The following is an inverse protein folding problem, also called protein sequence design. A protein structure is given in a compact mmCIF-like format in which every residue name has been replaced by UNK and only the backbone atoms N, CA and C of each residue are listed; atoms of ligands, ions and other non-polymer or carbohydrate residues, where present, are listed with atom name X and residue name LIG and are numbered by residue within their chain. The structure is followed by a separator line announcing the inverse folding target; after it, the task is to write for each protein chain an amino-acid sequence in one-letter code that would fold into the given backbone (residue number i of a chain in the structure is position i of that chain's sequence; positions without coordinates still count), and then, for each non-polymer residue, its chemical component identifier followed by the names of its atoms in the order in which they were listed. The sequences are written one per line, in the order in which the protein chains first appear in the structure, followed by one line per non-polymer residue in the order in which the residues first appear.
data_IF_866090091255
#
_entry.id   IF_866090091255
#
_cell.length_a   1.000
_cell.length_b   1.000
_cell.length_c   1.000
_cell.angle_alpha   90.00
_cell.angle_beta   90.00
_cell.angle_gamma   90.00
#
_symmetry.space_group_name_H-M   'P 1'
#
loop_
_entity.id
_entity.type
_entity.pdbx_description
1 polymer ?
#
# COMPACT_ATOMS: atom_id res chain seq x y z
N UNK A 1 -7.58 23.56 2.49
CA UNK A 1 -7.63 22.43 2.72
C UNK A 1 -6.45 21.85 3.50
N UNK A 2 -6.52 20.93 4.87
CA UNK A 2 -6.10 20.67 5.57
C UNK A 2 -5.90 19.41 5.88
N UNK A 3 -5.43 18.75 4.95
CA UNK A 3 -4.80 17.22 4.90
C UNK A 3 -3.85 17.08 5.64
N UNK A 4 -3.61 16.65 7.12
CA UNK A 4 -2.17 16.21 7.43
C UNK A 4 -2.54 14.63 7.52
N UNK A 5 -0.98 14.18 7.52
CA UNK A 5 -0.69 12.61 7.54
C UNK A 5 -1.35 11.47 6.50
N UNK A 6 -0.34 11.46 6.12
CA UNK A 6 -0.47 10.08 5.11
C UNK A 6 0.82 10.06 4.70
N UNK A 7 1.81 9.05 5.93
CA UNK A 7 2.89 8.23 5.03
C UNK A 7 2.97 7.67 3.88
N UNK A 8 2.44 8.26 2.57
CA UNK A 8 2.52 7.55 1.60
C UNK A 8 2.63 8.28 0.01
N UNK A 9 3.93 7.71 -0.64
CA UNK A 9 3.91 8.10 -1.54
C UNK A 9 4.02 9.25 -2.67
N UNK A 10 4.36 10.17 -2.84
CA UNK A 10 4.92 11.22 -3.48
C UNK A 10 5.90 10.56 -5.15
N UNK A 11 5.18 9.34 -5.52
CA UNK A 11 6.31 9.18 -6.79
C UNK A 11 5.70 9.46 -8.11
N UNK A 12 4.93 10.41 -8.09
CA UNK A 12 4.29 11.07 -9.11
C UNK A 12 4.73 12.25 -9.50
N UNK A 13 5.57 13.25 -8.31
CA UNK A 13 6.04 13.87 -8.60
C UNK A 13 7.48 13.73 -8.95
N UNK A 14 8.24 12.66 -8.42
CA UNK A 14 9.31 12.14 -8.99
C UNK A 14 9.36 11.81 -10.59
N UNK A 15 8.21 11.33 -10.66
CA UNK A 15 8.49 10.92 -12.21
C UNK A 15 7.95 12.35 -13.08
N UNK A 16 7.54 13.09 -12.64
CA UNK A 16 6.69 14.01 -13.83
C UNK A 16 7.77 15.40 -13.63
N UNK A 17 8.89 15.94 -12.33
CA UNK A 17 9.18 16.50 -12.41
C UNK A 17 10.35 16.73 -13.59
N UNK A 18 10.94 17.61 -14.22
CA UNK A 18 11.58 18.16 -15.24
C UNK A 18 13.00 18.72 -15.03
N UNK A 19 13.26 17.97 -13.99
CA UNK A 19 14.78 18.38 -13.94
C UNK A 19 16.05 17.46 -13.98
N UNK A 20 16.83 17.21 -14.02
CA UNK A 20 18.05 16.18 -13.66
C UNK A 20 18.75 16.54 -12.34
N UNK A 21 18.30 17.64 -11.53
CA UNK A 21 19.31 17.50 -10.11
C UNK A 21 17.61 16.85 -9.48
N UNK A 22 17.39 15.94 -9.69
CA UNK A 22 16.46 15.06 -8.63
C UNK A 22 16.94 14.57 -7.70
N UNK A 23 16.02 13.94 -7.02
CA UNK A 23 16.77 12.80 -5.56
C UNK A 23 15.68 12.85 -5.12
N UNK A 24 15.23 10.58 -4.94
CA UNK A 24 14.39 10.63 -3.63
C UNK A 24 14.60 9.27 -2.54
N UNK A 25 14.26 10.44 -1.65
CA UNK A 25 14.88 9.45 -0.46
C UNK A 25 13.69 8.45 0.19
N UNK A 26 13.54 7.31 0.08
CA UNK A 26 12.67 6.50 0.59
C UNK A 26 12.80 5.89 1.78
N UNK A 27 12.23 6.03 3.05
CA UNK A 27 12.90 5.88 4.53
C UNK A 27 11.74 5.50 5.21
N UNK A 28 12.14 4.82 6.07
CA UNK A 28 11.20 3.43 6.79
C UNK A 28 10.63 4.15 7.96
N UNK A 29 10.78 5.41 7.85
CA UNK A 29 10.29 6.01 9.36
C UNK A 29 9.07 7.21 9.03
N UNK A 30 8.43 7.34 10.44
CA UNK A 30 7.60 8.37 10.30
C UNK A 30 8.23 9.51 9.98
N UNK A 31 7.30 10.59 9.29
CA UNK A 31 7.25 11.93 8.97
C UNK A 31 8.09 12.88 9.98
N UNK A 32 7.77 12.65 10.91
CA UNK A 32 8.08 13.73 12.40
C UNK A 32 9.15 13.32 12.72
N UNK A 33 9.55 11.99 12.76
CA UNK A 33 11.03 10.93 13.31
C UNK A 33 12.01 10.88 12.09
N UNK A 34 11.52 11.11 10.89
CA UNK A 34 12.87 11.59 10.48
C UNK A 34 12.93 12.93 9.75
N UNK A 35 11.63 14.18 9.72
CA UNK A 35 12.78 15.35 10.23
C UNK A 35 13.06 15.94 11.19
N UNK A 36 12.77 15.21 12.25
CA UNK A 36 13.44 15.95 13.74
C UNK A 36 14.27 14.74 14.31
N UNK A 37 13.90 13.94 14.55
CA UNK A 37 14.17 12.60 15.53
C UNK A 37 15.77 11.93 14.36
N UNK A 38 15.78 12.00 13.13
CA UNK A 38 16.74 11.69 12.21
C UNK A 38 17.84 12.71 12.03
N UNK A 39 18.70 12.77 12.96
CA UNK A 39 19.90 13.69 12.45
C UNK A 39 20.60 13.42 10.86
N UNK A 40 20.85 12.25 10.70
CA UNK A 40 21.68 12.28 9.13
C UNK A 40 19.92 12.85 8.10
N UNK A 41 19.15 12.45 8.23
CA UNK A 41 18.06 13.25 7.18
C UNK A 41 18.24 14.81 7.28
N UNK A 42 18.37 15.39 8.76
CA UNK A 42 18.46 16.77 8.73
C UNK A 42 19.63 17.11 8.32
N UNK A 43 21.08 16.29 8.25
CA UNK A 43 22.10 16.74 7.27
C UNK A 43 22.01 16.62 6.26
N UNK A 44 21.76 15.83 5.27
CA UNK A 44 21.12 15.74 4.01
C UNK A 44 20.63 16.63 3.45
N UNK A 45 19.34 17.34 4.47
CA UNK A 45 18.65 17.97 3.91
C UNK A 45 19.56 19.61 3.76
N UNK A 46 20.06 19.70 4.84
CA UNK A 46 20.80 21.04 4.79
C UNK A 46 22.16 21.24 4.05
N UNK A 47 22.28 19.70 3.82
CA UNK A 47 23.43 19.71 2.60
C UNK A 47 22.86 20.06 0.79
N UNK A 48 21.50 19.78 1.00
CA UNK A 48 21.12 20.10 0.06
C UNK A 48 20.56 21.59 -0.43
N UNK A 49 20.30 22.10 0.73
CA UNK A 49 20.40 23.55 0.92
C UNK A 49 21.29 24.74 1.08
N UNK A 50 22.53 23.97 1.36
CA UNK A 50 24.05 24.45 1.44
C UNK A 50 24.41 24.30 -0.18
N UNK A 51 24.26 23.35 -0.96
CA UNK A 51 24.66 23.60 -2.19
C UNK A 51 23.99 24.04 -3.22
N UNK A 52 22.89 24.28 -3.14
CA UNK A 52 21.83 24.87 -4.22
C UNK A 52 21.28 26.32 -4.05
N UNK A 53 21.34 26.68 -2.35
CA UNK A 53 21.01 27.87 -2.31
C UNK A 53 22.47 28.77 -2.13
N UNK A 54 23.24 28.26 -1.53
CA UNK A 54 24.24 29.14 -0.81
C UNK A 54 25.65 28.76 -2.23
N UNK A 55 25.67 27.50 -3.30
CA UNK A 55 26.46 27.80 -4.18
C UNK A 55 27.94 26.79 -3.17
N UNK A 56 27.25 26.44 -2.29
CA UNK A 56 28.83 25.31 -1.43
C UNK A 56 29.29 24.25 -1.96
N UNK A 57 30.72 24.11 -2.42
CA UNK A 57 31.16 22.47 -2.77
C UNK A 57 31.24 21.52 -1.59
N UNK A 58 30.04 20.73 -1.58
CA UNK A 58 30.30 20.07 -0.20
C UNK A 58 29.71 18.66 -0.42
N UNK A 59 29.96 18.33 -2.24
CA UNK A 59 30.05 16.80 -1.82
C UNK A 59 28.37 16.20 -2.44
N UNK A 60 27.31 17.78 -2.15
CA UNK A 60 26.17 16.94 -2.79
C UNK A 60 25.67 16.10 -4.17
N UNK A 61 26.56 16.83 -5.01
CA UNK A 61 26.46 15.24 -6.18
C UNK A 61 26.94 14.27 -5.87
N UNK A 62 27.57 13.50 -5.26
CA UNK A 62 27.98 11.78 -4.97
C UNK A 62 27.06 11.36 -4.49
N UNK A 63 25.95 12.54 -3.66
CA UNK A 63 24.77 11.56 -2.98
C UNK A 63 23.82 10.89 -4.03
N UNK A 64 24.04 9.47 -3.53
CA UNK A 64 22.60 8.60 -4.35
C UNK A 64 21.33 8.92 -4.88
N UNK A 65 21.29 9.11 -6.15
CA UNK A 65 19.72 8.96 -6.60
C UNK A 65 18.68 8.77 -5.51
N UNK A 66 18.48 7.33 -5.21
CA UNK A 66 17.42 7.14 -5.08
C UNK A 66 17.84 5.83 -4.18
N UNK A 67 18.47 6.48 -2.60
CA UNK A 67 17.93 5.75 -1.24
C UNK A 67 17.18 5.41 -0.92
N UNK A 68 16.85 3.70 -0.68
CA UNK A 68 15.44 2.66 -0.51
C UNK A 68 15.62 2.54 0.67
N UNK A 69 14.38 1.99 0.85
CA UNK A 69 14.54 1.52 2.52
C UNK A 69 13.60 0.20 2.14
N UNK A 70 13.61 -1.15 2.46
CA UNK A 70 12.74 -2.13 2.49
C UNK A 70 12.57 -2.55 4.17
N UNK A 71 11.19 -2.66 4.22
CA UNK A 71 10.36 -3.03 5.24
C UNK A 71 10.50 -4.71 5.41
N UNK A 72 11.04 -4.98 7.20
CA UNK A 72 11.28 -6.44 7.06
C UNK A 72 9.89 -6.71 8.22
N UNK A 73 8.97 -5.58 8.57
CA UNK A 73 8.10 -5.38 9.42
C UNK A 73 8.48 -6.58 10.93
N UNK A 74 7.80 -6.06 12.05
CA UNK A 74 7.93 -7.57 13.80
C UNK A 74 8.92 -6.37 14.12
N UNK A 75 10.12 -7.05 15.17
CA UNK A 75 11.15 -6.42 15.60
C UNK A 75 12.26 -6.43 14.99
N UNK A 76 12.16 -6.48 14.08
CA UNK A 76 13.48 -6.37 12.57
C UNK A 76 13.74 -5.37 12.11
N UNK A 77 14.68 -4.78 12.21
CA UNK A 77 15.37 -3.30 11.61
C UNK A 77 14.90 -3.19 10.06
N UNK A 78 14.38 -2.58 9.24
CA UNK A 78 14.40 -2.33 8.23
C UNK A 78 15.87 -2.58 7.26
N UNK A 79 15.79 -3.00 6.22
CA UNK A 79 17.08 -2.66 5.48
C UNK A 79 17.08 -1.15 5.01
N UNK A 80 17.73 -0.36 5.17
CA UNK A 80 18.25 1.16 4.88
C UNK A 80 18.91 1.23 3.50
N UNK A 81 19.05 2.26 2.88
CA UNK A 81 20.25 2.53 1.99
C UNK A 81 20.65 1.47 1.03
N UNK A 82 19.56 1.22 0.74
CA UNK A 82 19.25 0.16 -0.70
C UNK A 82 19.29 1.02 -2.11
N UNK A 83 20.45 1.68 -2.08
CA UNK A 83 20.87 2.21 -3.59
C UNK A 83 19.77 1.80 -4.96
N UNK A 84 19.39 2.53 -5.29
CA UNK A 84 18.56 2.18 -6.70
C UNK A 84 18.81 3.35 -7.44
N UNK A 85 18.90 3.34 -9.34
CA UNK A 85 19.54 4.34 -10.04
C UNK A 85 18.29 5.02 -10.28
N UNK A 86 17.01 4.28 -10.15
CA UNK A 86 15.70 4.44 -10.59
C UNK A 86 14.69 4.50 -9.40
N UNK A 87 13.49 4.97 -9.61
CA UNK A 87 12.37 4.93 -8.59
C UNK A 87 10.95 5.19 -10.40
N UNK A 88 10.06 3.78 -10.79
CA UNK A 88 10.20 2.28 -10.26
C UNK A 88 11.05 1.64 -10.76
N UNK A 89 11.69 0.91 -10.13
CA UNK A 89 12.66 -0.08 -10.38
C UNK A 89 12.59 -0.77 -11.60
N UNK A 90 13.25 -0.67 -13.06
CA UNK A 90 12.91 -1.25 -14.02
C UNK A 90 13.02 -3.08 -14.49
N UNK A 91 13.50 -3.80 -13.38
CA UNK A 91 13.81 -4.76 -12.75
C UNK A 91 12.81 -5.27 -12.19
N UNK A 92 11.30 -4.62 -11.99
CA UNK A 92 10.36 -5.33 -11.29
C UNK A 92 9.50 -5.70 -11.95
N UNK A 93 9.07 -7.34 -11.65
CA UNK A 93 8.48 -8.21 -12.25
C UNK A 93 7.03 -8.40 -11.85
N UNK A 94 5.97 -7.54 -12.52
CA UNK A 94 5.00 -7.36 -12.01
C UNK A 94 4.30 -8.34 -12.54
N UNK A 95 3.51 -9.70 -10.92
CA UNK A 95 3.22 -11.16 -11.44
C UNK A 95 1.52 -10.48 -10.80
N UNK A 96 0.73 -11.09 -11.51
CA UNK A 96 -0.74 -11.21 -11.25
C UNK A 96 -1.37 -12.77 -10.31
N UNK A 97 -1.72 -12.20 -9.64
CA UNK A 97 -1.83 -13.31 -8.46
C UNK A 97 -3.64 -13.47 -8.65
N UNK A 98 -4.82 -14.29 -8.74
CA UNK A 98 -5.99 -14.39 -8.92
C UNK A 98 -6.55 -15.22 -7.87
N UNK A 99 -7.51 -14.32 -7.45
CA UNK A 99 -8.31 -14.98 -6.02
C UNK A 99 -9.64 -16.54 -6.35
N UNK A 100 -8.90 -16.69 -5.09
CA UNK A 100 -9.83 -18.67 -5.07
C UNK A 100 -10.82 -18.53 -4.77
N UNK A 101 -12.00 -19.48 -4.48
CA UNK A 101 -12.64 -20.05 -3.46
C UNK A 101 -11.71 -20.78 -2.19
N UNK A 102 -11.02 -20.61 -2.06
CA UNK A 102 -10.13 -21.44 -0.75
C UNK A 102 -9.45 -20.27 -0.05
N UNK A 103 -9.46 -18.91 -0.38
CA UNK A 103 -9.43 -17.64 0.42
C UNK A 103 -7.53 -17.75 -0.13
N UNK A 104 -7.10 -18.72 -1.15
CA UNK A 104 -6.06 -18.10 -1.77
C UNK A 104 -5.35 -17.12 -2.77
N UNK A 105 -4.42 -16.98 -3.26
CA UNK A 105 -4.01 -15.89 -4.26
C UNK A 105 -3.27 -17.39 -5.20
N UNK A 106 -3.59 -17.74 -6.16
CA UNK A 106 -3.13 -18.16 -7.69
C UNK A 106 -2.47 -17.78 -8.20
N UNK A 107 -1.58 -18.23 -9.23
CA UNK A 107 -0.49 -17.82 -10.53
C UNK A 107 -1.70 -17.81 -11.98
N UNK A 108 -2.75 -18.88 -11.48
CA UNK A 108 -4.01 -19.18 -12.77
C UNK A 108 -5.29 -18.85 -12.34
N UNK A 109 -5.72 -18.32 -12.99
CA UNK A 109 -7.45 -17.93 -12.87
C UNK A 109 -8.43 -19.03 -13.09
N UNK A 110 -9.03 -19.40 -11.72
CA UNK A 110 -10.17 -20.54 -11.09
C UNK A 110 -11.14 -21.14 -12.73
N UNK A 111 -10.73 -21.99 -13.08
CA UNK A 111 -11.79 -22.42 -14.09
C UNK A 111 -13.11 -22.06 -13.36
N UNK A 112 -13.44 -22.54 -12.33
CA UNK A 112 -14.74 -21.91 -11.67
C UNK A 112 -15.22 -21.04 -11.27
N UNK A 113 -16.12 -20.21 -11.94
CA UNK A 113 -16.41 -19.29 -11.51
C UNK A 113 -17.38 -19.07 -10.10
N UNK A 114 -16.69 -18.22 -9.10
CA UNK A 114 -17.35 -18.59 -7.85
C UNK A 114 -17.52 -16.81 -6.85
N UNK A 115 -17.77 -16.60 -5.67
CA UNK A 115 -17.92 -15.18 -4.92
C UNK A 115 -18.01 -15.32 -3.65
N UNK A 116 -17.30 -14.66 -3.24
CA UNK A 116 -17.54 -14.34 -1.95
C UNK A 116 -18.05 -12.75 -0.86
N UNK A 117 -18.34 -12.21 -0.20
CA UNK A 117 -19.18 -11.58 -0.07
C UNK A 117 -19.10 -11.26 1.94
N UNK A 118 -19.02 -10.15 1.98
CA UNK A 118 -18.74 -9.46 3.63
C UNK A 118 -19.80 -7.97 3.43
N UNK A 119 -20.06 -8.49 4.78
CA UNK A 119 -20.74 -6.75 5.59
C UNK A 119 -20.32 -5.51 5.12
N UNK A 120 -20.37 -4.46 4.45
CA UNK A 120 -20.09 -3.75 4.18
C UNK A 120 -19.73 -2.21 5.37
N UNK A 121 -21.23 -2.74 6.40
CA UNK A 121 -20.96 -1.87 6.98
C UNK A 121 -20.68 -2.13 7.91
N UNK A 122 -19.82 -3.40 8.67
CA UNK A 122 -19.43 -4.08 9.68
C UNK A 122 -18.03 -3.65 9.83
N UNK A 123 -17.53 -3.09 10.93
CA UNK A 123 -16.10 -3.24 11.41
C UNK A 123 -15.55 -4.92 11.54
N UNK A 124 -15.94 -5.72 11.66
CA UNK A 124 -15.77 -7.21 11.74
C UNK A 124 -16.15 -7.70 10.75
N UNK A 125 -15.76 -7.78 9.11
CA UNK A 125 -16.75 -8.07 8.23
C UNK A 125 -15.14 -7.93 7.14
N UNK A 126 -14.52 -8.63 6.66
CA UNK A 126 -14.01 -8.61 5.33
C UNK A 126 -13.97 -10.04 4.49
N UNK A 127 -13.03 -10.02 3.90
CA UNK A 127 -12.54 -11.37 3.09
C UNK A 127 -11.11 -11.23 2.79
N UNK A 128 -10.43 -11.93 2.68
CA UNK A 128 -9.00 -12.34 2.57
C UNK A 128 -8.70 -13.46 2.20
N UNK A 129 -7.58 -13.27 1.04
CA UNK A 129 -6.46 -14.09 0.36
C UNK A 129 -5.13 -14.50 0.72
N UNK A 130 -4.85 -15.24 0.83
CA UNK A 130 -3.07 -15.34 1.15
C UNK A 130 -2.59 -15.98 -0.12
N UNK A 131 -1.16 -15.52 0.36
CA UNK A 131 -0.41 -16.13 -0.64
C UNK A 131 1.13 -16.56 0.28
N UNK A 132 1.25 -17.48 0.78
CA UNK A 132 2.72 -17.86 1.47
C UNK A 132 3.96 -18.13 0.39
N UNK A 133 5.12 -17.37 0.55
CA UNK A 133 6.38 -17.55 0.18
C UNK A 133 7.11 -18.97 0.21
N UNK A 134 7.61 -18.96 -0.39
CA UNK A 134 8.41 -20.42 -0.42
C UNK A 134 9.96 -20.28 -0.02
N UNK A 135 10.38 -19.06 -0.64
CA UNK A 135 11.83 -18.14 -0.44
C UNK A 135 11.61 -16.85 0.04
N UNK A 136 13.17 -16.45 0.12
CA UNK A 136 13.07 -14.74 0.73
C UNK A 136 12.80 -13.71 -0.86
N UNK A 137 11.54 -12.76 -0.33
CA UNK A 137 11.14 -12.43 -1.49
C UNK A 137 10.90 -10.59 -1.15
N UNK A 138 11.28 -10.05 -2.17
CA UNK A 138 11.10 -8.75 -2.28
C UNK A 138 9.91 -7.66 -2.90
N UNK A 139 9.08 -7.15 -2.11
CA UNK A 139 7.74 -6.84 -3.27
C UNK A 139 8.15 -5.35 -3.33
N UNK A 140 8.81 -4.29 -4.49
CA UNK A 140 9.08 -3.16 -4.60
C UNK A 140 8.44 -2.43 -5.67
N UNK A 141 7.98 -1.55 -5.59
CA UNK A 141 7.19 -0.88 -6.46
C UNK A 141 5.29 -0.68 -6.30
N UNK A 142 4.62 -0.87 -7.46
CA UNK A 142 3.18 -0.27 -7.54
C UNK A 142 2.25 -1.34 -7.24
N UNK A 143 1.53 -2.07 -6.25
CA UNK A 143 1.14 -2.58 -6.68
C UNK A 143 -0.53 -2.18 -7.26
N UNK A 144 -1.61 -3.33 -7.83
CA UNK A 144 -2.84 -2.94 -8.32
C UNK A 144 -3.71 -3.87 -7.97
N UNK A 145 -5.04 -3.82 -7.57
CA UNK A 145 -5.84 -4.56 -7.53
C UNK A 145 -6.94 -4.47 -8.66
N UNK A 146 -7.38 -5.59 -9.48
CA UNK A 146 -8.39 -5.55 -10.57
C UNK A 146 -9.56 -6.29 -9.36
N UNK A 147 -10.74 -5.87 -9.35
CA UNK A 147 -11.98 -6.77 -9.12
C UNK A 147 -13.32 -6.72 -9.50
N UNK A 148 -13.62 -7.39 -9.33
CA UNK A 148 -15.39 -7.47 -10.25
C UNK A 148 -15.98 -8.04 -8.86
N UNK A 149 -16.96 -6.65 -8.48
CA UNK A 149 -17.52 -6.47 -7.65
C UNK A 149 -18.81 -6.01 -7.62
N UNK A 150 -19.97 -6.58 -6.96
CA UNK A 150 -21.36 -6.06 -7.08
C UNK A 150 -21.99 -5.88 -5.94
N UNK A 151 -23.27 -4.99 -5.42
CA UNK A 151 -23.98 -5.07 -4.57
C UNK A 151 -25.06 -4.71 -4.84
N UNK A 152 -26.23 -5.34 -4.11
CA UNK A 152 -27.52 -5.18 -4.42
C UNK A 152 -28.37 -4.31 -3.67
N UNK A 153 -27.96 -3.58 -2.32
CA UNK A 153 -28.54 -3.07 -1.70
C UNK A 153 -28.18 -1.60 -1.78
N UNK A 154 -27.84 -1.17 -2.78
CA UNK A 154 -26.91 -0.31 -2.89
C UNK A 154 -26.60 0.12 -4.62
N UNK A 155 -26.36 1.52 -5.12
CA UNK A 155 -26.16 2.00 -6.37
C UNK A 155 -24.68 2.44 -6.42
N UNK A 156 -23.61 2.26 -5.13
CA UNK A 156 -22.96 2.26 -5.09
C UNK A 156 -21.79 1.48 -4.47
N UNK A 157 -20.68 1.11 -4.01
CA UNK A 157 -19.82 0.77 -3.17
C UNK A 157 -18.18 1.50 -3.07
N UNK A 158 -18.18 1.52 -1.51
CA UNK A 158 -16.98 2.07 -0.96
C UNK A 158 -16.02 0.89 -0.65
N UNK A 159 -14.99 0.44 -1.56
CA UNK A 159 -13.87 -0.55 -1.66
C UNK A 159 -12.64 -0.47 -1.11
N UNK A 160 -12.51 -1.29 -0.21
CA UNK A 160 -11.06 -0.65 0.75
C UNK A 160 -10.38 -1.89 0.68
N UNK A 161 -8.87 -1.64 0.36
CA UNK A 161 -8.07 -3.00 0.15
C UNK A 161 -6.58 -2.72 1.28
N UNK A 162 -6.34 -3.85 1.90
CA UNK A 162 -4.88 -3.76 2.19
C UNK A 162 -3.92 -4.64 2.28
N UNK A 163 -3.06 -4.65 2.22
CA UNK A 163 -2.12 -6.50 2.05
C UNK A 163 -1.56 -5.84 3.11
N UNK A 164 -1.53 -7.34 3.74
CA UNK A 164 -0.81 -7.33 5.31
C UNK A 164 -0.04 -8.26 5.02
N UNK A 165 1.23 -8.05 5.67
CA UNK A 165 2.36 -9.04 5.69
C UNK A 165 1.77 -10.44 7.17
N UNK A 166 2.34 -11.41 7.04
CA UNK A 166 1.55 -12.12 7.73
C UNK A 166 3.02 -13.18 8.08
N UNK A 167 3.46 -13.91 9.62
CA UNK A 167 4.36 -14.61 10.28
C UNK A 167 4.21 -15.89 9.53
N UNK A 168 5.27 -16.60 9.77
CA UNK A 168 5.02 -17.71 9.69
C UNK A 168 3.86 -18.79 10.33
N UNK A 169 3.30 -18.24 11.43
CA UNK A 169 1.98 -18.73 11.91
C UNK A 169 0.33 -18.51 11.49
N UNK A 170 1.06 -17.69 10.59
CA UNK A 170 -0.55 -16.76 9.57
C UNK A 170 -0.85 -15.52 10.89
N UNK A 171 -0.18 -15.07 11.67
CA UNK A 171 -0.55 -13.69 12.71
C UNK A 171 -0.26 -12.57 11.75
N UNK A 172 -1.07 -11.74 11.62
CA UNK A 172 -0.74 -10.28 10.99
C UNK A 172 0.46 -9.63 11.73
N UNK A 173 1.60 -9.19 11.18
CA UNK A 173 2.61 -8.34 11.55
C UNK A 173 2.70 -6.97 11.40
N UNK A 174 2.50 -5.96 12.16
CA UNK A 174 2.80 -4.58 12.26
C UNK A 174 4.58 -4.28 12.08
N UNK A 175 4.52 -3.46 11.30
CA UNK A 175 6.02 -2.52 11.60
C UNK A 175 6.02 -1.39 12.35
N UNK A 176 6.62 -1.15 13.25
CA UNK A 176 7.04 0.19 13.91
C UNK A 176 7.27 1.26 13.15
N UNK A 177 6.95 2.62 13.20
CA UNK A 177 7.22 3.68 12.23
C UNK A 177 8.61 4.11 12.59
N UNK A 178 9.03 3.80 14.00
CA UNK A 178 10.30 4.38 14.55
C UNK A 178 11.74 3.59 14.88
N UNK A 179 12.36 3.70 14.88
CA UNK A 179 13.78 2.96 15.18
C UNK A 179 13.73 1.78 16.38
N UNK A 180 13.58 0.52 15.94
CA UNK A 180 13.71 -0.45 17.36
C UNK A 180 14.85 0.17 17.78
N UNK A 181 14.84 1.11 19.10
CA UNK A 181 16.14 0.92 20.03
C UNK A 181 15.82 0.98 21.33
N UNK A 182 17.15 0.65 22.05
CA UNK A 182 17.09 0.35 24.10
C UNK A 182 16.35 1.53 24.85
N UNK A 183 16.27 2.46 23.77
CA UNK A 183 15.50 3.78 24.84
C UNK A 183 14.10 3.73 24.77
N UNK A 184 13.28 2.91 23.91
CA UNK A 184 12.22 2.54 23.59
C UNK A 184 11.86 1.90 25.19
N UNK A 185 10.33 2.26 25.88
CA UNK A 185 10.13 1.80 26.38
C UNK A 185 9.06 0.83 26.29
N UNK A 186 9.15 -0.42 25.10
CA UNK A 186 8.94 -1.24 24.79
C UNK A 186 9.87 -2.40 23.87
N UNK A 187 9.42 -3.32 24.05
CA UNK A 187 10.52 -4.43 23.25
C UNK A 187 10.25 -5.36 22.21
N UNK A 188 8.51 -5.46 22.28
CA UNK A 188 8.04 -5.55 20.78
C UNK A 188 6.57 -5.08 20.92
N UNK A 189 5.87 -4.98 19.18
CA UNK A 189 5.27 -4.94 19.10
C UNK A 189 3.57 -5.02 20.17
N UNK A 190 3.89 -5.96 20.74
CA UNK A 190 2.63 -6.80 21.43
C UNK A 190 2.97 -5.89 22.88
N UNK A 191 3.79 -5.27 23.12
CA UNK A 191 4.33 -4.16 24.43
C UNK A 191 3.32 -2.77 24.68
N UNK A 192 3.10 -2.60 23.15
CA UNK A 192 2.71 -1.18 22.94
C UNK A 192 1.07 -1.41 23.60
N UNK A 193 0.70 -0.19 24.12
CA UNK A 193 -0.79 -0.71 24.92
C UNK A 193 -1.71 -0.03 23.88
N UNK A 194 -2.79 -0.78 23.89
CA UNK A 194 -3.90 -0.69 22.56
C UNK A 194 -3.78 0.98 22.71
N UNK A 195 -4.34 1.71 23.39
CA UNK A 195 -4.87 2.95 23.52
C UNK A 195 -3.55 4.14 22.51
N UNK A 196 -2.51 3.19 22.59
CA UNK A 196 -1.09 4.09 21.57
C UNK A 196 -0.85 3.63 20.43
N UNK A 197 -1.46 1.94 20.02
CA UNK A 197 -1.46 1.66 18.67
C UNK A 197 -2.42 2.24 17.69
N UNK A 198 -1.82 3.11 17.10
CA UNK A 198 -2.08 4.70 15.93
C UNK A 198 -1.44 4.00 14.79
N UNK A 199 -1.70 5.02 13.72
CA UNK A 199 -1.17 4.79 12.27
C UNK A 199 0.40 5.71 12.23
N UNK A 200 0.55 6.22 13.21
CA UNK A 200 1.33 6.95 13.38
C UNK A 200 3.09 5.90 13.86
N UNK A 201 2.78 5.27 14.81
CA UNK A 201 3.48 4.35 15.69
C UNK A 201 3.60 3.41 14.36
N UNK A 202 2.40 2.83 14.42
CA UNK A 202 2.16 1.06 13.81
C UNK A 202 1.91 1.48 12.33
N UNK A 203 2.52 0.43 11.32
CA UNK A 203 2.07 0.46 9.95
C UNK A 203 1.72 -0.92 9.80
N UNK A 204 0.44 -1.05 9.24
CA UNK A 204 -0.19 -2.46 8.74
C UNK A 204 0.03 -3.36 7.24
N UNK A 205 0.83 -1.54 6.65
CA UNK A 205 0.88 -2.41 5.14
C UNK A 205 0.00 -1.61 4.15
N UNK A 206 0.28 -1.45 2.72
CA UNK A 206 0.17 -0.90 1.57
C UNK A 206 -1.31 -0.86 1.54
N UNK A 207 -2.11 0.41 1.57
CA UNK A 207 -3.56 0.06 1.50
C UNK A 207 -4.36 0.54 -0.15
N UNK A 208 -5.68 0.38 -0.31
CA UNK A 208 -6.22 1.15 -1.51
C UNK A 208 -7.35 1.36 -1.25
N UNK A 209 -8.45 2.04 -1.97
CA UNK A 209 -9.28 2.75 -1.74
C UNK A 209 -10.25 3.16 -3.05
N UNK A 210 -11.65 2.82 -3.71
CA UNK A 210 -12.47 3.26 -4.82
C UNK A 210 -13.33 3.20 -4.15
N UNK A 211 -14.14 4.57 -4.45
CA UNK A 211 -15.71 4.06 -4.64
C UNK A 211 -16.07 3.91 -5.98
N UNK A 212 -17.03 3.05 -6.46
CA UNK A 212 -17.45 2.04 -7.56
C UNK A 212 -17.89 3.45 -8.76
N UNK A 213 -18.43 4.27 -7.98
CA UNK A 213 -18.98 5.29 -9.44
C UNK A 213 -18.04 6.27 -9.33
N UNK A 214 -17.06 6.03 -9.14
CA UNK A 214 -15.79 7.04 -9.40
C UNK A 214 -15.04 6.03 -10.56
N UNK A 215 -14.70 4.92 -10.96
CA UNK A 215 -14.00 4.08 -11.19
C UNK A 215 -13.50 4.06 -12.30
N UNK A 216 -14.09 5.23 -13.48
CA UNK A 216 -13.59 5.54 -14.88
C UNK A 216 -11.90 6.01 -14.57
N UNK A 217 -11.50 5.47 -15.71
CA UNK A 217 -9.93 6.26 -15.84
C UNK A 217 -9.65 6.56 -17.21
N UNK A 218 -8.52 7.55 -16.87
CA UNK A 218 -7.85 8.18 -18.19
C UNK A 218 -6.39 7.71 -17.78
N UNK A 219 -6.38 6.46 -18.98
CA UNK A 219 -5.17 5.81 -19.21
C UNK A 219 -4.27 6.74 -19.42
N UNK A 220 -4.35 8.17 -20.20
CA UNK A 220 -3.19 8.75 -20.83
C UNK A 220 -2.73 10.00 -19.94
N UNK A 221 -3.23 9.79 -18.92
CA UNK A 221 -2.77 10.45 -17.49
C UNK A 221 -2.48 9.34 -16.76
N UNK A 222 -2.49 8.14 -16.77
CA UNK A 222 -1.82 7.19 -15.84
C UNK A 222 -0.40 7.20 -15.89
N UNK A 223 0.54 7.46 -14.05
CA UNK A 223 1.58 7.81 -14.60
C UNK A 223 2.59 6.19 -14.91
N UNK A 224 1.37 5.10 -14.41
CA UNK A 224 2.21 3.81 -14.44
C UNK A 224 0.83 3.05 -15.27
N UNK A 225 1.31 1.71 -15.32
CA UNK A 225 -0.29 0.70 -16.14
C UNK A 225 -0.71 0.23 -14.51
N UNK A 226 0.36 0.04 -13.64
CA UNK A 226 -0.56 -0.23 -12.08
C UNK A 226 -1.07 1.02 -11.31
N UNK A 227 -0.91 1.99 -11.72
CA UNK A 227 -1.31 3.25 -11.16
C UNK A 227 -2.62 4.09 -11.77
N UNK A 228 -3.54 3.47 -11.79
CA UNK A 228 -4.65 4.01 -12.72
C UNK A 228 -4.97 5.88 -12.46
N UNK A 229 -4.79 6.23 -13.38
CA UNK A 229 -5.50 7.71 -13.05
C UNK A 229 -7.40 8.12 -12.94
N UNK A 230 -7.66 8.12 -12.08
CA UNK A 230 -8.91 8.56 -11.64
C UNK A 230 -9.58 10.08 -12.00
N UNK A 231 -9.79 10.46 -12.61
CA UNK A 231 -10.34 11.93 -12.71
C UNK A 231 -11.08 12.38 -11.84
N UNK A 232 -12.03 11.41 -10.98
CA UNK A 232 -12.99 11.84 -10.24
C UNK A 232 -13.82 13.32 -10.79
N UNK A 233 -14.33 13.48 -11.85
CA UNK A 233 -15.25 14.05 -12.29
C UNK A 233 -16.68 13.89 -12.75
N UNK A 234 -16.89 12.98 -12.65
CA UNK A 234 -18.50 12.24 -12.35
C UNK A 234 -18.34 10.87 -11.52
N UNK A 235 -19.88 10.83 -11.20
CA UNK A 235 -19.82 9.64 -10.37
C UNK A 235 -20.99 8.98 -11.80
N UNK A 236 -20.18 7.76 -12.25
CA UNK A 236 -21.36 6.55 -12.91
C UNK A 236 -21.77 6.08 -11.95
N UNK A 237 -22.70 5.65 -11.58
CA UNK A 237 -23.83 5.15 -10.47
C UNK A 237 -23.35 3.61 -11.09
N UNK A 238 -23.74 2.65 -10.44
CA UNK A 238 -23.79 1.32 -10.75
C UNK A 238 -25.14 0.92 -10.23
N UNK A 239 -25.53 0.14 -11.56
CA UNK A 239 -27.25 -0.59 -10.75
C UNK A 239 -26.99 -1.75 -9.61
N UNK A 240 -28.04 -1.83 -9.17
CA UNK A 240 -27.52 -2.33 -7.86
C UNK A 240 -28.07 -3.85 -8.42
N UNK A 241 -26.68 -4.87 -7.99
CA UNK A 241 -26.56 -6.09 -8.24
C UNK A 241 -25.75 -6.67 -9.46
N UNK A 242 -25.62 -5.54 -10.70
CA UNK A 242 -24.70 -5.37 -11.15
C UNK A 242 -23.23 -5.65 -11.21
N UNK A 243 -22.32 -6.66 -11.62
CA UNK A 243 -21.08 -7.11 -11.51
C UNK A 243 -20.22 -5.81 -12.11
N UNK A 244 -19.47 -4.43 -11.64
CA UNK A 244 -18.66 -4.33 -12.34
C UNK A 244 -16.81 -4.14 -11.86
N UNK A 245 -16.34 -3.88 -12.78
CA UNK A 245 -14.71 -3.82 -12.76
C UNK A 245 -14.34 -2.88 -12.14
N UNK A 246 -13.35 -2.86 -11.24
CA UNK A 246 -13.24 -1.74 -10.09
C UNK A 246 -11.24 -2.30 -10.46
N UNK A 247 -10.46 -1.00 -10.82
CA UNK A 247 -8.78 -1.16 -10.89
C UNK A 247 -8.41 -0.29 -9.78
N UNK A 248 -8.03 -0.42 -8.68
CA UNK A 248 -7.80 0.09 -7.11
C UNK A 248 -6.29 0.31 -7.06
N UNK A 249 -5.66 1.33 -7.25
CA UNK A 249 -4.33 1.35 -7.31
C UNK A 249 -3.85 1.23 -6.04
N UNK A 250 -2.62 0.32 -5.22
CA UNK A 250 -2.53 0.56 -3.75
C UNK A 250 -1.02 0.83 -3.65
N UNK A 251 -1.40 1.53 -2.60
CA UNK A 251 0.14 2.65 -2.51
C UNK A 251 1.27 1.80 -2.67
N UNK A 252 2.54 2.65 -2.83
CA UNK A 252 3.59 1.76 -3.27
C UNK A 252 4.46 0.96 -1.94
N UNK A 253 5.45 0.26 -2.52
CA UNK A 253 5.09 -0.73 -0.90
C UNK A 253 6.82 -1.44 -1.91
N UNK A 254 7.57 -1.11 -0.58
CA UNK A 254 9.07 -2.16 -0.38
C UNK A 254 9.32 -2.98 0.62
N UNK A 255 8.46 -4.37 0.79
CA UNK A 255 8.28 -5.26 1.87
C UNK A 255 8.81 -6.55 1.18
N UNK A 256 10.09 -7.01 2.57
CA UNK A 256 10.71 -8.26 2.26
C UNK A 256 10.06 -8.96 3.04
N UNK A 257 9.80 -10.49 2.73
CA UNK A 257 8.97 -11.35 2.86
C UNK A 257 10.22 -12.99 3.07
N UNK A 258 10.57 -13.25 4.24
CA UNK A 258 10.86 -14.45 4.31
C UNK A 258 10.10 -15.84 4.00
N UNK A 259 10.66 -16.91 3.53
CA UNK A 259 10.13 -18.23 3.87
C UNK A 259 9.37 -18.48 4.54
N UNK A 260 8.21 -19.09 4.43
CA UNK A 260 6.88 -19.22 5.24
C UNK A 260 5.69 -18.25 5.69
N UNK A 261 6.24 -16.89 5.58
CA UNK A 261 5.79 -15.92 5.78
C UNK A 261 4.55 -15.52 4.73
N UNK A 262 3.65 -14.68 4.79
CA UNK A 262 2.10 -14.79 3.62
C UNK A 262 2.28 -12.98 3.49
N UNK A 263 1.66 -12.77 2.72
CA UNK A 263 0.84 -12.08 1.54
C UNK A 263 -0.58 -12.09 2.05
N UNK A 264 -1.09 -11.34 2.84
CA UNK A 264 -2.45 -11.33 2.91
C UNK A 264 -3.20 -10.09 1.98
N UNK A 265 -4.23 -10.51 1.10
CA UNK A 265 -4.55 -9.48 0.72
C UNK A 265 -6.24 -9.40 1.66
N UNK A 266 -6.56 -8.31 1.90
CA UNK A 266 -8.02 -7.99 2.53
C UNK A 266 -8.76 -7.03 1.93
N UNK A 267 -9.96 -7.15 1.59
CA UNK A 267 -10.90 -6.31 0.93
C UNK A 267 -12.40 -6.40 2.22
N UNK A 268 -12.55 -5.40 2.23
CA UNK A 268 -13.53 -4.85 3.03
C UNK A 268 -14.47 -3.46 2.52
N UNK A 269 -15.23 -2.90 2.87
CA UNK A 269 -16.03 -1.65 3.00
C UNK A 269 -15.56 -0.62 3.98
N UNK A 270 -14.38 -0.99 4.65
CA UNK A 270 -14.19 0.16 5.62
C UNK A 270 -12.70 -0.08 6.04
N UNK A 271 -11.78 1.23 6.49
CA UNK A 271 -10.17 0.91 6.97
C UNK A 271 -10.12 -0.18 7.69
N UNK A 272 -8.94 -1.26 7.04
CA UNK A 272 -8.44 -2.27 8.17
C UNK A 272 -7.29 -2.35 8.53
N UNK A 273 -6.38 -0.34 8.37
CA UNK A 273 -4.99 -0.49 8.90
C UNK A 273 -5.43 -0.13 10.52
N UNK A 274 -4.65 0.53 11.05
CA UNK A 274 -4.43 1.16 12.22
C UNK A 274 -4.99 2.44 11.56
N UNK A 275 -6.19 2.86 12.48
CA UNK A 275 -6.94 4.04 12.19
C UNK A 275 -7.72 4.48 13.31
N UNK A 276 -6.85 6.00 13.84
CA UNK A 276 -7.38 6.15 14.71
C UNK A 276 -7.40 7.70 14.60
N UNK A 277 -7.46 8.09 13.24
CA UNK A 277 -7.82 9.17 12.73
C UNK A 277 -8.58 9.74 11.73
N UNK A 278 -9.86 9.74 11.84
CA UNK A 278 -10.90 9.96 11.05
C UNK A 278 -12.41 8.84 11.58
N UNK A 279 -13.63 9.20 11.22
CA UNK A 279 -14.50 8.17 10.98
C UNK A 279 -14.97 7.77 10.02
N UNK A 280 -15.94 6.84 9.82
CA UNK A 280 -16.41 5.91 8.81
C UNK A 280 -17.69 6.92 8.28
N UNK A 281 -18.09 8.00 9.11
CA UNK A 281 -19.25 8.78 8.13
C UNK A 281 -18.80 8.96 7.10
N UNK A 282 -18.45 9.13 6.63
CA UNK A 282 -18.70 9.30 4.52
C UNK A 282 -18.41 7.98 4.06
N UNK A 283 -19.09 7.25 4.10
CA UNK A 283 -19.22 5.76 3.56
C UNK A 283 -20.50 5.84 3.48
N UNK A 284 -21.05 5.76 2.56
CA UNK A 284 -22.39 5.69 1.94
C UNK A 284 -22.38 4.28 1.78
N UNK A 285 -21.41 3.35 2.37
CA UNK A 285 -21.95 1.37 1.92
C UNK A 285 -23.38 0.98 2.95
N UNK A 286 -23.81 0.03 2.22
CA UNK A 286 -24.96 -0.32 2.92
C UNK A 286 -25.00 -2.09 2.36
N UNK A 287 -25.36 -2.67 3.21
CA UNK A 287 -25.81 -4.14 2.88
C UNK A 287 -24.33 -4.94 2.30
N UNK A 288 -24.58 -6.27 1.48
CA UNK A 288 -23.87 -7.10 1.24
C UNK A 288 -22.71 -6.86 -0.24
N UNK A 289 -21.67 -6.43 -0.07
CA UNK A 289 -21.00 -6.32 -1.29
C UNK A 289 -20.21 -7.94 -1.56
N UNK A 290 -20.15 -7.73 -3.22
CA UNK A 290 -19.85 -9.21 -3.14
C UNK A 290 -18.57 -9.38 -4.32
N UNK A 291 -17.31 -9.91 -3.71
CA UNK A 291 -16.35 -10.01 -4.95
C UNK A 291 -16.12 -11.50 -5.68
N UNK A 292 -16.43 -11.08 -7.17
CA UNK A 292 -17.06 -12.41 -8.03
C UNK A 292 -15.24 -12.78 -8.43
N UNK A 293 -15.17 -14.02 -8.53
CA UNK A 293 -13.86 -14.77 -9.41
C UNK A 293 -14.04 -15.86 -10.12
N UNK A 294 -13.21 -16.37 -10.99
CA UNK A 294 -13.73 -17.33 -11.86
C UNK A 294 -13.97 -16.57 -13.04
N UNK A 295 -13.51 -17.78 -14.01
CA UNK A 295 -14.51 -17.33 -15.33
C UNK A 295 -14.21 -15.77 -15.86
N UNK A 296 -14.82 -15.46 -16.62
CA UNK A 296 -14.53 -14.31 -17.16
C UNK A 296 -15.01 -13.00 -15.82
N UNK A 297 -14.60 -13.29 -14.76
CA UNK A 297 -14.07 -12.44 -14.04
C UNK A 297 -13.55 -12.93 -12.66
N UNK A 298 -12.15 -12.48 -13.66
CA UNK A 298 -10.98 -12.78 -13.38
C UNK A 298 -10.10 -11.62 -12.31
N UNK A 299 -11.12 -11.91 -11.17
CA UNK A 299 -10.24 -10.81 -10.09
C UNK A 299 -9.15 -11.12 -9.99
N UNK A 300 -8.04 -10.02 -9.44
CA UNK A 300 -6.80 -10.63 -9.18
C UNK A 300 -5.85 -9.09 -8.01
N UNK A 301 -4.88 -9.79 -7.54
CA UNK A 301 -3.89 -8.63 -7.32
C UNK A 301 -2.36 -8.71 -8.33
N UNK A 302 -2.02 -7.71 -8.35
CA UNK A 302 -0.98 -7.42 -9.18
C UNK A 302 0.05 -6.72 -8.37
N UNK A 303 1.28 -7.70 -8.26
CA UNK A 303 2.35 -7.30 -7.06
C UNK A 303 3.70 -7.10 -7.93
N UNK A 304 4.36 -6.38 -7.01
CA UNK A 304 5.81 -5.91 -7.44
C UNK A 304 6.91 -6.98 -6.94
N UNK A 305 6.98 -8.02 -7.83
CA UNK A 305 8.50 -8.36 -7.44
C UNK A 305 9.93 -7.93 -7.43
N UNK A 306 10.84 -8.52 -6.89
CA UNK A 306 12.03 -8.10 -6.95
C UNK A 306 13.04 -8.90 -6.42
#
# INVERSE_FOLDING_TARGET
MKTHHRNHFRGRGWLEVQTHQKRLRWQPTQEWYDLWGNQQAQDELLRFFDHFLQGKPNGWESTPKVPMAVWRFGEKSPEANVVEQEFLLARTDYKRLYLTSESRLSIQIPDTAASLSYESTSTASSITFNHTFTDPTRLVGLPKAVLYMSCADLDDMDVYILLRKLDESGQPVFNLNIPWSDNLPVNTIADIPEKERTEVILYAGPAGILRASHRAIDESRSMHPHWPFLPHEREDRVTPGTVVRLDIGIWAMGIEDEAGESLQVEISGHIMGVNNFGTNKHSLNKGRHVVHFGGEHASHVILPFV
#
